data_IF_959631453523
#
_entry.id   IF_959631453523
#
_cell.length_a   1.000
_cell.length_b   1.000
_cell.length_c   1.000
_cell.angle_alpha   90.00
_cell.angle_beta   90.00
_cell.angle_gamma   90.00
#
_symmetry.space_group_name_H-M   'P 1'
#
loop_
_entity.id
_entity.type
_entity.pdbx_description
1 polymer ?
#
# COMPACT_ATOMS: atom_id res chain seq x y z
N UNK A 1 -9.00 11.80 -5.01
CA UNK A 1 -7.64 10.99 -5.90
C UNK A 1 -8.47 10.81 -7.27
N UNK A 2 -9.45 9.22 -7.20
CA UNK A 2 -10.44 8.29 -7.86
C UNK A 2 -11.21 9.26 -8.57
N UNK A 3 -11.90 10.47 -8.15
CA UNK A 3 -12.66 11.37 -8.77
C UNK A 3 -11.99 12.41 -9.62
N UNK A 4 -10.85 12.60 -8.89
CA UNK A 4 -9.57 13.45 -10.06
C UNK A 4 -9.78 12.76 -11.54
N UNK A 5 -9.63 11.53 -11.32
CA UNK A 5 -9.01 10.37 -12.86
C UNK A 5 -10.40 10.54 -13.23
N UNK A 6 -11.18 10.39 -12.82
CA UNK A 6 -12.56 9.97 -13.76
C UNK A 6 -12.75 11.68 -14.21
N UNK A 7 -12.22 12.42 -13.99
CA UNK A 7 -12.68 13.68 -13.91
C UNK A 7 -11.61 14.11 -15.15
N UNK A 8 -10.34 13.44 -15.21
CA UNK A 8 -9.03 13.52 -15.67
C UNK A 8 -9.75 12.80 -17.61
N UNK A 9 -10.59 11.88 -17.51
CA UNK A 9 -10.89 10.90 -18.19
C UNK A 9 -11.99 11.67 -18.70
N UNK A 10 -13.11 12.52 -18.60
CA UNK A 10 -13.91 13.77 -19.14
C UNK A 10 -13.32 14.16 -19.71
N UNK A 11 -12.53 15.20 -19.22
CA UNK A 11 -11.82 16.45 -19.58
C UNK A 11 -11.16 16.62 -20.81
N UNK A 12 -10.47 15.01 -20.93
CA UNK A 12 -9.46 15.08 -22.29
C UNK A 12 -10.55 13.85 -23.34
N UNK A 13 -11.50 13.57 -23.02
CA UNK A 13 -12.35 12.44 -24.06
C UNK A 13 -12.97 13.95 -24.71
N UNK A 14 -13.52 15.38 -23.78
CA UNK A 14 -13.90 16.08 -24.51
C UNK A 14 -13.31 17.49 -24.73
N UNK A 15 -11.79 17.41 -24.68
CA UNK A 15 -11.00 18.25 -24.80
C UNK A 15 -11.01 19.21 -26.58
N UNK A 16 -11.25 18.26 -27.44
CA UNK A 16 -11.22 18.48 -28.72
C UNK A 16 -12.88 19.38 -29.05
N UNK A 17 -13.64 18.76 -28.06
CA UNK A 17 -14.78 19.51 -28.54
C UNK A 17 -15.58 20.72 -27.77
N UNK A 18 -14.78 21.37 -26.74
CA UNK A 18 -14.94 22.51 -25.89
C UNK A 18 -13.70 22.71 -25.55
N UNK A 19 -13.55 23.93 -25.57
CA UNK A 19 -12.46 24.98 -25.35
C UNK A 19 -12.16 25.17 -24.26
N UNK A 20 -12.96 24.93 -22.92
CA UNK A 20 -12.50 25.42 -22.01
C UNK A 20 -12.38 23.97 -21.15
N UNK A 21 -12.23 22.95 -21.30
CA UNK A 21 -11.91 21.69 -21.10
C UNK A 21 -10.57 21.34 -20.72
N UNK A 22 -9.36 22.29 -21.49
CA UNK A 22 -7.77 22.26 -20.90
C UNK A 22 -8.07 22.66 -19.62
N UNK A 23 -8.46 23.95 -19.58
CA UNK A 23 -9.07 24.04 -17.67
C UNK A 23 -9.38 23.42 -16.88
N UNK A 24 -10.54 22.42 -17.15
CA UNK A 24 -10.99 21.79 -15.91
C UNK A 24 -9.95 20.36 -15.90
N UNK A 25 -9.18 20.49 -17.05
CA UNK A 25 -8.03 19.10 -16.96
C UNK A 25 -6.69 19.41 -16.60
N UNK A 26 -6.25 20.95 -16.38
CA UNK A 26 -4.90 21.25 -15.33
C UNK A 26 -5.91 21.25 -13.87
N UNK A 27 -7.10 21.72 -13.63
CA UNK A 27 -7.42 21.72 -12.06
C UNK A 27 -7.92 20.06 -11.93
N UNK A 28 -8.25 19.20 -12.68
CA UNK A 28 -7.89 17.98 -12.61
C UNK A 28 -6.98 17.20 -11.96
N UNK A 29 -5.33 17.61 -12.32
CA UNK A 29 -4.45 17.25 -12.41
C UNK A 29 -3.72 17.49 -11.33
N UNK A 30 -4.22 19.01 -10.59
CA UNK A 30 -2.87 19.59 -9.42
C UNK A 30 -4.02 19.14 -8.34
N UNK A 31 -5.44 18.49 -8.56
CA UNK A 31 -6.07 18.19 -7.26
C UNK A 31 -5.74 16.53 -7.57
N UNK A 32 -5.57 15.54 -8.17
CA UNK A 32 -4.40 14.34 -8.63
C UNK A 32 -3.49 14.02 -7.85
N UNK A 33 -2.74 14.97 -8.52
CA UNK A 33 -1.10 15.24 -7.33
C UNK A 33 -1.45 15.96 -6.07
N UNK A 34 -2.54 16.72 -5.37
CA UNK A 34 -3.06 17.03 -4.15
C UNK A 34 -3.25 16.05 -3.26
N UNK A 35 -4.23 15.20 -4.04
CA UNK A 35 -4.65 13.95 -3.16
C UNK A 35 -4.10 12.92 -3.16
N UNK A 36 -2.48 12.51 -4.12
CA UNK A 36 -1.99 11.45 -3.80
C UNK A 36 -0.62 11.72 -2.58
N UNK A 37 -0.49 13.32 -2.90
CA UNK A 37 0.94 13.60 -1.69
C UNK A 37 -0.06 13.95 -0.91
N UNK A 38 -1.48 13.79 -0.16
CA UNK A 38 -2.01 13.70 1.31
C UNK A 38 -1.45 12.35 1.51
N UNK A 39 -1.61 11.15 0.81
CA UNK A 39 -1.64 10.07 1.26
C UNK A 39 -1.50 9.18 0.64
N UNK A 40 -1.63 8.54 -0.63
CA UNK A 40 -0.63 7.11 -1.25
C UNK A 40 1.03 7.33 -1.35
N UNK A 41 1.13 9.25 -1.54
CA UNK A 41 2.67 9.35 -2.00
C UNK A 41 3.31 8.92 -0.62
N UNK A 42 3.27 9.81 0.70
CA UNK A 42 3.89 9.54 1.80
C UNK A 42 3.90 8.30 2.90
N UNK A 43 2.71 7.76 2.65
CA UNK A 43 1.93 6.73 3.44
C UNK A 43 3.12 5.18 3.33
N UNK A 44 3.20 4.72 2.30
CA UNK A 44 3.47 3.53 2.29
C UNK A 44 4.87 3.36 2.49
N UNK A 45 5.46 5.13 2.17
CA UNK A 45 7.35 4.66 3.42
C UNK A 45 7.05 4.58 4.78
N UNK A 46 5.99 5.35 5.52
CA UNK A 46 6.10 5.20 6.32
C UNK A 46 5.83 3.96 7.29
N UNK A 47 4.35 3.61 6.62
CA UNK A 47 4.07 2.35 7.17
C UNK A 47 5.04 0.76 7.08
N UNK A 48 6.00 0.81 6.58
CA UNK A 48 6.50 -0.73 6.34
C UNK A 48 7.60 -0.24 7.82
N UNK A 49 7.97 1.26 8.33
CA UNK A 49 8.73 1.13 9.29
C UNK A 49 7.96 0.77 10.29
N UNK A 50 6.43 0.99 10.83
CA UNK A 50 5.52 1.47 11.67
C UNK A 50 4.86 -0.04 11.62
N UNK A 51 5.06 -0.90 10.69
CA UNK A 51 4.89 -2.56 11.08
C UNK A 51 5.94 -3.55 11.06
N UNK A 52 6.94 -2.96 10.70
CA UNK A 52 8.47 -4.25 11.30
C UNK A 52 8.45 -3.31 12.35
N UNK A 53 9.11 -4.73 13.37
CA UNK A 53 9.88 -4.25 14.54
C UNK A 53 11.47 -4.28 13.64
N UNK A 54 12.79 -3.93 14.50
CA UNK A 54 13.88 -3.67 14.23
C UNK A 54 14.71 -4.57 13.42
N UNK A 55 14.62 -6.01 13.65
CA UNK A 55 14.85 -6.96 13.25
C UNK A 55 14.41 -7.46 11.52
N UNK A 56 13.16 -7.54 11.48
CA UNK A 56 12.84 -8.02 10.17
C UNK A 56 12.53 -6.62 9.59
N UNK A 57 12.97 -5.23 9.80
CA UNK A 57 12.82 -4.03 9.38
C UNK A 57 13.46 -3.71 8.05
N UNK A 58 14.20 -4.04 8.12
CA UNK A 58 15.50 -3.71 6.61
C UNK A 58 15.14 -4.66 5.17
N UNK A 59 15.15 -6.01 5.61
CA UNK A 59 14.68 -7.00 4.36
C UNK A 59 13.19 -6.30 4.28
N UNK A 60 12.13 -5.76 5.05
CA UNK A 60 10.82 -5.77 4.59
C UNK A 60 10.64 -4.39 3.57
N UNK A 61 11.89 -3.32 4.39
CA UNK A 61 12.28 -2.29 3.44
C UNK A 61 12.56 -2.82 1.92
N UNK A 62 13.93 -3.30 2.16
CA UNK A 62 14.16 -4.01 0.70
C UNK A 62 13.07 -4.80 -0.56
N UNK A 63 11.80 -5.45 0.39
CA UNK A 63 11.41 -5.99 -0.78
C UNK A 63 10.45 -5.03 -1.47
N UNK A 64 9.69 -4.30 -0.24
CA UNK A 64 8.49 -2.93 -0.66
C UNK A 64 9.82 -1.66 -1.48
N UNK A 65 10.50 -1.64 -1.37
CA UNK A 65 11.55 -0.70 -2.30
C UNK A 65 11.35 -1.21 -3.41
N UNK A 66 12.12 -2.72 -3.81
CA UNK A 66 11.83 -3.40 -4.92
C UNK A 66 10.85 -3.23 -5.60
N UNK A 67 9.93 -3.78 -4.71
CA UNK A 67 8.28 -4.11 -5.24
C UNK A 67 7.58 -2.63 -6.14
N UNK A 68 7.97 -1.19 -5.09
CA UNK A 68 7.63 -0.08 -5.46
C UNK A 68 8.46 0.41 -6.89
N UNK A 69 9.87 0.37 -7.30
CA UNK A 69 10.51 -0.02 -8.22
C UNK A 69 10.09 -0.36 -9.68
N UNK A 70 10.15 -1.75 -9.13
CA UNK A 70 9.43 -2.75 -10.47
C UNK A 70 8.33 -2.32 -11.27
N UNK A 71 7.04 -1.80 -9.94
CA UNK A 71 6.02 -1.09 -10.41
C UNK A 71 6.58 -0.07 -11.34
N UNK A 72 7.36 0.77 -10.77
CA UNK A 72 7.64 2.15 -11.22
C UNK A 72 7.96 1.76 -13.10
N UNK A 73 9.08 0.97 -13.13
CA UNK A 73 9.36 0.31 -14.51
C UNK A 73 8.27 -0.18 -15.21
N UNK A 74 7.24 -1.27 -14.49
CA UNK A 74 6.83 -1.38 -15.27
C UNK A 74 5.42 -0.58 -15.89
N UNK A 75 5.37 0.60 -14.81
CA UNK A 75 3.99 1.86 -15.40
C UNK A 75 4.55 2.69 -16.52
N UNK A 76 6.07 2.67 -15.66
CA UNK A 76 6.93 3.65 -16.80
C UNK A 76 7.10 3.46 -18.42
N UNK A 77 7.73 2.09 -18.76
CA UNK A 77 7.85 1.40 -20.08
C UNK A 77 6.34 1.00 -20.85
N UNK A 78 5.29 0.85 -19.53
CA UNK A 78 3.98 0.53 -20.23
C UNK A 78 2.98 1.44 -20.75
N UNK A 79 3.18 3.08 -20.21
CA UNK A 79 1.90 4.01 -20.26
C UNK A 79 2.07 4.39 -21.71
N UNK A 80 3.03 4.77 -22.13
CA UNK A 80 2.67 5.19 -23.39
C UNK A 80 2.21 4.33 -24.36
N UNK A 81 2.03 2.51 -24.53
CA UNK A 81 1.69 1.90 -24.98
C UNK A 81 -0.11 2.03 -24.65
N UNK A 82 -0.18 1.94 -23.23
CA UNK A 82 -1.74 2.29 -22.88
C UNK A 82 -2.02 3.35 -23.31
N UNK A 83 -1.77 4.66 -23.63
CA UNK A 83 -2.17 5.59 -24.09
C UNK A 83 -2.29 5.95 -25.30
N UNK A 84 -1.29 5.13 -26.34
CA UNK A 84 -1.85 4.98 -27.93
C UNK A 84 -3.06 4.11 -28.03
N UNK A 85 -3.54 2.82 -26.99
CA UNK A 85 -4.68 2.06 -27.16
C UNK A 85 -5.58 2.65 -26.74
N UNK A 86 -5.64 3.10 -25.34
CA UNK A 86 -7.02 3.53 -25.03
C UNK A 86 -7.50 5.20 -24.74
N UNK A 87 -5.92 6.03 -25.24
CA UNK A 87 -6.29 7.46 -25.39
C UNK A 87 -6.49 8.58 -23.97
N UNK A 88 -7.90 8.87 -23.62
CA UNK A 88 -8.25 9.55 -22.71
C UNK A 88 -8.46 8.76 -21.49
N UNK A 89 -8.96 7.15 -21.95
CA UNK A 89 -9.79 6.27 -21.32
C UNK A 89 -8.53 5.35 -20.06
N UNK A 90 -7.11 5.61 -20.57
CA UNK A 90 -6.38 5.03 -19.82
C UNK A 90 -6.35 5.57 -18.25
N UNK A 91 -6.94 6.47 -18.10
CA UNK A 91 -7.08 7.32 -16.35
C UNK A 91 -8.30 6.29 -15.70
N UNK A 92 -9.17 5.38 -16.44
CA UNK A 92 -10.15 4.28 -16.12
C UNK A 92 -9.54 3.47 -15.55
N UNK A 93 -8.23 3.15 -16.06
CA UNK A 93 -7.43 1.87 -15.60
C UNK A 93 -7.09 1.99 -14.15
N UNK A 94 -6.28 3.50 -14.20
CA UNK A 94 -5.86 4.07 -13.31
C UNK A 94 -7.32 4.05 -12.04
N UNK A 95 -8.14 4.38 -12.30
CA UNK A 95 -9.61 4.91 -11.03
C UNK A 95 -10.11 3.13 -11.04
N UNK A 96 -10.02 2.12 -11.64
CA UNK A 96 -10.14 1.00 -11.05
C UNK A 96 -9.08 0.34 -9.95
N UNK A 97 -7.70 0.56 -10.24
CA UNK A 97 -6.45 0.35 -9.43
C UNK A 97 -6.69 0.76 -8.05
N UNK A 98 -6.94 2.32 -8.14
CA UNK A 98 -7.23 3.41 -7.02
C UNK A 98 -8.54 2.45 -5.82
N UNK A 99 -9.61 1.86 -6.76
CA UNK A 99 -10.91 1.83 -6.14
C UNK A 99 -10.26 0.03 -5.00
N UNK A 100 -9.65 -0.40 -6.18
CA UNK A 100 -9.14 -1.62 -5.40
C UNK A 100 -7.86 -1.60 -4.62
N UNK A 101 -6.61 -0.89 -4.71
CA UNK A 101 -5.88 -0.84 -3.33
C UNK A 101 -6.92 0.84 -2.35
N UNK A 102 -7.83 1.15 -2.32
CA UNK A 102 -8.69 1.53 -1.44
C UNK A 102 -9.48 0.63 -0.64
N UNK A 103 -10.26 0.06 -1.20
CA UNK A 103 -10.59 -1.62 -0.80
C UNK A 103 -10.14 -2.39 0.11
N UNK A 104 -8.67 -2.27 -0.54
CA UNK A 104 -7.39 -3.36 0.20
C UNK A 104 -6.85 -2.68 1.51
N UNK A 105 -6.46 -1.49 1.47
CA UNK A 105 -6.38 -0.61 2.34
C UNK A 105 -7.43 -0.39 3.50
N UNK A 106 -8.81 -0.52 3.30
CA UNK A 106 -9.72 -0.34 4.34
C UNK A 106 -9.56 -1.62 5.03
N UNK A 107 -9.96 -2.66 4.28
CA UNK A 107 -9.84 -4.10 4.67
C UNK A 107 -8.81 -4.83 5.88
N UNK A 108 -7.61 -4.84 5.25
CA UNK A 108 -6.40 -5.36 5.53
C UNK A 108 -5.03 -4.90 5.92
N UNK A 109 -5.09 -3.04 5.98
CA UNK A 109 -4.41 -2.23 6.55
C UNK A 109 -4.80 -1.69 7.59
N UNK A 110 -3.88 -2.72 9.23
CA UNK A 110 -4.25 -2.00 10.13
C UNK A 110 -3.94 -0.34 10.54
N UNK A 111 -5.03 0.06 10.99
CA UNK A 111 -3.85 1.55 12.06
C UNK A 111 -3.29 1.38 12.76
N UNK A 112 -1.94 2.16 12.01
CA UNK A 112 -0.74 2.39 13.18
C UNK A 112 -0.26 3.32 14.00
N UNK A 113 -1.30 4.19 13.59
CA UNK A 113 -1.27 5.54 14.68
C UNK A 113 -0.95 5.28 16.20
N UNK A 114 -0.31 5.58 16.94
CA UNK A 114 -0.49 5.66 18.20
C UNK A 114 0.21 4.43 18.86
N UNK A 115 -0.12 3.58 17.77
CA UNK A 115 0.38 1.97 18.88
C UNK A 115 1.98 1.57 18.78
N UNK A 116 2.26 0.46 19.44
CA UNK A 116 3.38 0.15 19.82
C UNK A 116 3.96 -1.35 19.06
N UNK A 117 5.21 -0.99 18.48
CA UNK A 117 5.46 -2.15 17.65
C UNK A 117 4.83 -3.71 17.91
N UNK A 118 4.69 -3.79 19.45
CA UNK A 118 4.35 -5.13 20.35
C UNK A 118 2.91 -5.18 20.10
N UNK A 119 2.36 -4.50 20.30
CA UNK A 119 0.31 -4.10 19.59
C UNK A 119 0.32 -4.54 18.35
N UNK A 120 0.92 -4.14 17.52
CA UNK A 120 0.74 -4.10 15.80
C UNK A 120 1.14 -5.66 15.78
N UNK A 121 2.41 -6.30 16.43
CA UNK A 121 2.88 -7.39 15.84
C UNK A 121 2.18 -8.83 16.16
N UNK A 122 1.27 -8.41 17.75
CA UNK A 122 0.07 -9.34 18.28
C UNK A 122 -1.12 -9.67 17.93
N UNK A 123 -1.18 -8.25 17.18
CA UNK A 123 -3.00 -7.92 16.11
C UNK A 123 -2.75 -9.17 14.88
N UNK A 124 -1.22 -9.17 14.70
CA UNK A 124 -0.33 -9.88 13.23
C UNK A 124 -1.00 -11.49 13.72
N UNK A 125 -0.18 -11.46 14.71
CA UNK A 125 -0.58 -13.04 15.60
C UNK A 125 -1.45 -13.51 16.19
N UNK A 126 -2.95 -12.93 16.24
CA UNK A 126 -3.66 -13.16 16.68
C UNK A 126 -4.73 -13.23 15.63
N UNK A 127 -4.82 -12.83 13.79
CA UNK A 127 -5.10 -12.70 13.09
C UNK A 127 -4.28 -13.90 12.14
N UNK A 128 -3.37 -14.37 12.02
CA UNK A 128 -2.57 -15.98 11.67
C UNK A 128 -3.27 -16.39 12.51
N UNK A 129 -4.41 -17.78 12.31
CA UNK A 129 -4.89 -18.32 13.48
C UNK A 129 -4.03 -19.37 14.05
N UNK A 130 -2.97 -19.05 14.94
CA UNK A 130 -2.38 -19.79 15.55
C UNK A 130 -3.23 -20.55 16.72
N UNK A 131 -3.80 -21.17 16.91
CA UNK A 131 -3.53 -22.24 18.27
C UNK A 131 -2.82 -21.56 19.37
N UNK A 132 -2.93 -21.30 20.51
CA UNK A 132 -1.53 -21.06 21.50
C UNK A 132 -1.72 -22.82 22.03
N UNK A 133 -0.69 -23.29 21.23
CA UNK A 133 0.07 -24.59 21.36
C UNK A 133 1.15 -24.05 22.57
N UNK A 134 1.40 -24.06 23.80
CA UNK A 134 2.75 -24.15 24.20
C UNK A 134 3.67 -23.32 24.91
N UNK A 135 2.89 -22.42 25.59
CA UNK A 135 4.35 -21.68 26.87
C UNK A 135 4.59 -22.51 27.42
N UNK A 136 5.86 -23.51 27.22
CA UNK A 136 6.49 -23.76 27.67
C UNK A 136 6.61 -23.32 29.25
N UNK A 137 6.38 -23.72 30.24
CA UNK A 137 6.47 -23.23 31.50
C UNK A 137 8.25 -23.37 32.32
N UNK A 138 8.14 -22.71 32.71
CA UNK A 138 9.97 -22.45 33.44
C UNK A 138 9.85 -23.78 34.12
N UNK A 139 9.28 -24.64 34.17
CA UNK A 139 9.22 -25.72 35.51
C UNK A 139 9.94 -26.80 34.17
N UNK A 140 9.22 -26.87 33.15
CA UNK A 140 9.92 -28.06 32.39
C UNK A 140 11.59 -27.84 31.82
N UNK A 141 11.93 -26.65 31.80
CA UNK A 141 13.59 -26.88 31.62
C UNK A 141 14.26 -26.83 32.89
N UNK A 142 13.59 -27.00 34.01
CA UNK A 142 14.49 -27.38 35.25
C UNK A 142 14.16 -28.75 35.70
N UNK A 143 13.48 -29.14 34.89
CA UNK A 143 13.21 -30.79 35.07
C UNK A 143 14.35 -31.40 34.35
N UNK A 144 14.37 -31.18 33.23
CA UNK A 144 15.38 -31.37 32.16
C UNK A 144 16.46 -31.30 32.02
N UNK A 145 17.03 -30.71 33.52
CA UNK A 145 18.35 -29.85 34.07
C UNK A 145 18.81 -31.26 35.17
N UNK A 146 17.60 -31.70 35.80
CA UNK A 146 17.41 -32.35 36.85
C UNK A 146 17.92 -34.16 36.64
N UNK A 147 17.08 -34.14 35.37
CA UNK A 147 17.38 -35.42 35.11
C UNK A 147 18.71 -35.99 34.30
N UNK A 148 19.63 -34.63 34.23
CA UNK A 148 20.63 -35.04 33.14
C UNK A 148 22.05 -34.90 34.47
N UNK A 149 21.38 -35.15 35.43
CA UNK A 149 22.59 -34.89 36.72
C UNK A 149 22.59 -36.66 37.33
N UNK A 150 21.95 -37.33 36.96
CA UNK A 150 22.15 -38.94 36.96
C UNK A 150 22.95 -39.70 36.04
#
# INVERSE_FOLDING_TARGET
MAGCAILMTIALALLEKVAWMSYVSIVAIFGFVAFFEMGPGPIPWFIVAELFSQGPRPSAFAVAGFSNWTANFIVGMGFQYLVELCGAYVFVIFTVLLLGFFVFTYFKVPETKGRTFDEISAGFRQGSGSNPSEKHSPEELNSLGADSQL
#
